data_IF_901752628360
#
_entry.id   IF_901752628360
#
_cell.length_a   1.000
_cell.length_b   1.000
_cell.length_c   1.000
_cell.angle_alpha   90.00
_cell.angle_beta   90.00
_cell.angle_gamma   90.00
#
_symmetry.space_group_name_H-M   'P 1'
#
loop_
_entity.id
_entity.type
_entity.pdbx_description
1 polymer ?
#
# COMPACT_ATOMS: atom_id res chain seq x y z
N UNK A 1 -8.29 6.85 8.82
CA UNK A 1 -8.70 6.11 9.71
C UNK A 1 -7.61 5.58 10.64
N UNK A 2 -7.44 6.57 11.39
CA UNK A 2 -5.95 6.09 12.86
C UNK A 2 -6.39 4.70 13.50
N UNK A 3 -7.41 4.21 13.88
CA UNK A 3 -7.19 3.16 14.20
C UNK A 3 -6.71 1.78 13.40
N UNK A 4 -7.29 1.96 12.11
CA UNK A 4 -7.26 0.56 11.14
C UNK A 4 -5.40 0.60 11.29
N UNK A 5 -4.63 1.54 10.80
CA UNK A 5 -3.59 1.77 10.48
C UNK A 5 -2.55 1.33 12.00
N UNK A 6 -2.75 1.30 12.87
CA UNK A 6 -2.08 0.94 14.44
C UNK A 6 -2.01 -0.48 14.29
N UNK A 7 -3.35 -0.85 14.28
CA UNK A 7 -3.98 -2.20 14.22
C UNK A 7 -2.68 -3.31 13.43
N UNK A 8 -2.51 -2.84 11.90
CA UNK A 8 -1.72 -3.41 11.08
C UNK A 8 -0.59 -3.39 11.44
N UNK A 9 -0.04 -2.60 12.07
CA UNK A 9 0.98 -2.38 12.48
C UNK A 9 1.39 -3.50 13.45
N UNK A 10 0.85 -3.32 14.24
CA UNK A 10 0.71 -4.28 15.49
C UNK A 10 0.43 -5.67 14.92
N UNK A 11 0.03 -6.43 13.91
CA UNK A 11 -1.00 -8.16 13.61
C UNK A 11 0.11 -8.78 12.94
N UNK A 12 1.46 -7.82 12.93
CA UNK A 12 2.82 -8.85 12.12
C UNK A 12 2.68 -8.77 10.45
N UNK A 13 1.41 -8.18 10.14
CA UNK A 13 1.41 -8.39 8.74
C UNK A 13 2.32 -7.36 7.91
N UNK A 14 3.37 -8.20 7.00
CA UNK A 14 4.75 -7.61 5.88
C UNK A 14 3.98 -6.43 5.40
N UNK A 15 4.68 -5.61 5.64
CA UNK A 15 4.60 -3.99 5.01
C UNK A 15 4.14 -4.22 3.46
N UNK A 16 5.31 -5.01 2.84
CA UNK A 16 4.47 -5.46 1.43
C UNK A 16 3.59 -5.93 0.79
N UNK A 17 2.95 -6.93 1.97
CA UNK A 17 1.98 -7.33 2.16
C UNK A 17 0.86 -6.14 1.97
N UNK A 18 1.06 -5.40 3.47
CA UNK A 18 0.08 -4.34 3.48
C UNK A 18 -0.09 -3.29 2.10
N UNK A 19 0.81 -2.89 1.23
CA UNK A 19 1.16 -2.11 0.58
C UNK A 19 0.56 -2.53 -0.50
N UNK A 20 0.35 -4.06 -0.99
CA UNK A 20 -0.29 -4.87 -2.53
C UNK A 20 -2.16 -4.86 -1.88
N UNK A 21 -2.06 -4.56 -0.45
CA UNK A 21 -3.13 -4.82 -0.39
C UNK A 21 -4.03 -3.39 -0.54
N UNK A 22 -3.11 -2.17 -0.24
CA UNK A 22 -4.07 -0.68 -0.39
C UNK A 22 -4.14 -0.78 -1.80
N UNK A 23 -3.23 -1.36 -2.87
CA UNK A 23 -3.19 -0.97 -4.33
C UNK A 23 -4.38 -1.40 -4.46
N UNK A 24 -4.78 -2.98 -4.42
CA UNK A 24 -6.05 -4.19 -4.60
C UNK A 24 -7.52 -3.29 -4.21
N UNK A 25 -7.30 -2.60 -3.09
CA UNK A 25 -8.52 -1.54 -2.80
C UNK A 25 -8.42 -0.59 -3.57
N UNK A 26 -7.62 -0.03 -3.88
CA UNK A 26 -7.58 1.18 -4.66
C UNK A 26 -8.08 0.95 -6.40
N UNK A 27 -7.64 -0.07 -6.75
CA UNK A 27 -8.18 -0.71 -8.04
C UNK A 27 -9.83 -1.25 -8.04
N UNK A 28 -10.02 -1.90 -6.80
CA UNK A 28 -11.80 -2.54 -6.51
C UNK A 28 -12.54 -0.93 -6.70
N UNK A 29 -11.89 0.21 -5.58
CA UNK A 29 -12.57 1.67 -5.70
C UNK A 29 -12.53 2.38 -7.00
N UNK A 30 -12.08 1.85 -7.85
CA UNK A 30 -11.58 2.68 -9.37
C UNK A 30 -10.52 4.24 -9.23
N UNK A 31 -10.20 4.14 -8.00
CA UNK A 31 -9.11 5.47 -7.75
C UNK A 31 -7.94 5.72 -8.53
N UNK A 32 -7.91 6.27 -9.93
CA UNK A 32 -6.52 6.10 -10.11
C UNK A 32 -5.40 6.68 -9.84
N UNK A 33 -5.92 8.38 -9.08
CA UNK A 33 -5.16 8.61 -8.01
C UNK A 33 -4.45 8.34 -6.69
N UNK A 34 -5.10 7.29 -6.29
CA UNK A 34 -4.61 6.36 -4.74
C UNK A 34 -4.17 5.04 -5.39
N UNK A 35 -4.42 4.97 -6.66
CA UNK A 35 -3.23 3.66 -7.05
C UNK A 35 -1.60 4.84 -7.55
N UNK A 36 -1.58 5.73 -8.32
CA UNK A 36 -0.56 6.29 -8.73
C UNK A 36 0.20 6.49 -6.90
N UNK A 37 -0.32 7.14 -6.06
CA UNK A 37 -0.05 7.23 -4.73
C UNK A 37 1.32 6.46 -4.35
N UNK A 38 -0.26 5.11 -4.36
CA UNK A 38 0.46 3.67 -3.58
C UNK A 38 1.76 2.68 -4.52
N UNK A 39 1.50 2.97 -5.53
CA UNK A 39 2.43 2.88 -6.79
C UNK A 39 3.88 3.13 -6.85
N UNK A 40 3.68 4.99 -6.71
CA UNK A 40 5.24 5.69 -6.96
C UNK A 40 6.07 5.56 -5.70
N UNK A 41 5.52 5.17 -4.24
CA UNK A 41 6.06 4.99 -3.43
C UNK A 41 6.83 3.50 -3.63
N UNK A 42 6.26 2.56 -4.06
CA UNK A 42 6.74 1.02 -4.21
C UNK A 42 8.20 0.98 -5.39
N UNK A 43 8.15 1.68 -6.64
CA UNK A 43 8.63 2.37 -7.53
C UNK A 43 10.19 2.36 -7.23
N UNK A 44 10.55 3.23 -6.83
CA UNK A 44 11.96 3.40 -6.14
C UNK A 44 12.84 2.53 -5.80
N UNK A 45 12.01 1.54 -5.26
CA UNK A 45 13.34 0.37 -4.80
C UNK A 45 13.61 -0.61 -5.53
N UNK A 46 12.84 -0.73 -6.80
CA UNK A 46 13.22 -1.79 -7.63
C UNK A 46 14.36 -1.17 -9.05
N UNK A 47 14.68 0.04 -8.59
CA UNK A 47 16.18 0.91 -9.51
C UNK A 47 17.52 0.64 -9.15
N UNK A 48 17.35 -0.34 -7.88
CA UNK A 48 18.59 -1.07 -7.31
C UNK A 48 19.26 -2.02 -7.60
N UNK A 49 19.49 -2.24 -9.40
CA UNK A 49 20.31 -3.09 -9.87
C UNK A 49 20.81 -2.90 -10.79
#
# INVERSE_FOLDING_TARGET
>A
MLGLEKYIAQSGLDKKLYGLIKIRASQINGCAYCINMHVGCNVNRLSTT
#
